data_IF_681812114515
#
_entry.id   IF_681812114515
#
_cell.length_a   1.000
_cell.length_b   1.000
_cell.length_c   1.000
_cell.angle_alpha   90.00
_cell.angle_beta   90.00
_cell.angle_gamma   90.00
#
_symmetry.space_group_name_H-M   'P 1'
#
loop_
_entity.id
_entity.type
_entity.pdbx_description
1 polymer ?
#
# COMPACT_ATOMS: atom_id res chain seq x y z
N UNK A 1 -35.51 -38.88 6.62
CA UNK A 1 -35.40 -37.62 6.94
C UNK A 1 -33.88 -36.92 7.00
N UNK A 2 -33.03 -36.63 6.48
CA UNK A 2 -33.87 -35.11 5.80
C UNK A 2 -32.69 -34.86 4.38
N UNK A 3 -32.00 -35.20 3.61
CA UNK A 3 -31.38 -35.18 2.80
C UNK A 3 -32.78 -33.91 1.51
N UNK A 4 -33.81 -34.39 1.69
CA UNK A 4 -35.22 -33.60 0.55
C UNK A 4 -35.27 -32.26 1.29
N UNK A 5 -35.02 -32.18 3.06
CA UNK A 5 -35.49 -31.15 3.27
C UNK A 5 -33.72 -29.98 3.37
N UNK A 6 -32.87 -30.48 2.99
CA UNK A 6 -31.70 -29.91 2.89
C UNK A 6 -31.76 -29.24 1.39
N UNK A 7 -32.25 -29.91 0.85
CA UNK A 7 -31.97 -29.18 -0.53
C UNK A 7 -33.10 -28.74 -1.00
N UNK A 8 -34.41 -28.92 -0.18
CA UNK A 8 -35.38 -27.46 -0.61
C UNK A 8 -35.16 -26.20 0.59
N UNK A 9 -34.48 -26.36 1.47
CA UNK A 9 -33.61 -25.16 2.41
C UNK A 9 -32.59 -24.50 1.24
N UNK A 10 -31.79 -25.32 0.61
CA UNK A 10 -30.95 -24.42 -0.40
C UNK A 10 -31.70 -23.81 -1.51
N UNK A 11 -32.74 -23.85 -1.97
CA UNK A 11 -33.69 -23.46 -3.16
C UNK A 11 -34.25 -22.19 -2.60
N UNK A 12 -34.59 -22.22 -1.08
CA UNK A 12 -35.51 -20.72 -0.65
C UNK A 12 -34.43 -19.70 -0.23
N UNK A 13 -33.24 -19.84 -0.66
CA UNK A 13 -32.42 -18.79 -0.05
C UNK A 13 -31.63 -19.04 -1.40
N UNK A 14 -31.71 -19.13 -2.57
CA UNK A 14 -31.75 -18.75 -3.95
C UNK A 14 -32.47 -17.36 -4.51
N UNK A 15 -31.42 -16.27 -3.97
CA UNK A 15 -32.18 -14.54 -4.08
C UNK A 15 -32.44 -14.31 -5.65
N UNK A 16 -33.58 -14.39 -6.13
CA UNK A 16 -33.53 -14.16 -7.61
C UNK A 16 -32.35 -13.71 -8.47
N UNK A 17 -31.86 -14.12 -9.14
CA UNK A 17 -30.37 -13.45 -9.96
C UNK A 17 -31.23 -12.72 -10.87
N UNK A 18 -31.26 -11.47 -10.74
CA UNK A 18 -31.62 -10.12 -11.37
C UNK A 18 -30.82 -10.13 -12.73
N UNK A 19 -31.20 -9.69 -13.95
CA UNK A 19 -30.11 -8.76 -14.73
C UNK A 19 -29.29 -8.17 -13.75
N UNK A 20 -28.28 -8.11 -14.16
CA UNK A 20 -26.76 -7.10 -13.40
C UNK A 20 -27.41 -5.83 -13.93
N UNK A 21 -27.75 -5.06 -12.83
CA UNK A 21 -27.98 -3.85 -13.23
C UNK A 21 -26.46 -3.25 -13.33
N UNK A 22 -26.09 -2.16 -14.08
CA UNK A 22 -24.72 -1.31 -14.16
C UNK A 22 -24.41 -0.70 -13.16
N UNK A 23 -25.03 0.12 -11.90
CA UNK A 23 -24.89 0.35 -10.74
C UNK A 23 -24.20 -1.28 -9.78
N UNK A 24 -24.76 -2.39 -10.22
CA UNK A 24 -24.20 -3.36 -9.62
C UNK A 24 -23.06 -4.19 -9.70
N UNK A 25 -22.76 -4.04 -10.97
CA UNK A 25 -21.67 -4.14 -11.79
C UNK A 25 -20.78 -3.72 -10.99
N UNK A 26 -20.78 -2.39 -11.68
CA UNK A 26 -19.89 -1.28 -10.66
C UNK A 26 -19.58 -1.58 -9.27
N UNK A 27 -20.17 -1.64 -8.12
CA UNK A 27 -20.29 -2.12 -6.51
C UNK A 27 -19.90 -3.66 -7.16
N UNK A 28 -19.38 -4.70 -7.29
CA UNK A 28 -19.16 -5.60 -7.55
C UNK A 28 -17.85 -5.39 -8.08
N UNK A 29 -17.56 -4.70 -9.05
CA UNK A 29 -16.35 -4.00 -9.74
C UNK A 29 -15.18 -3.09 -8.61
N UNK A 30 -15.69 -2.20 -7.99
CA UNK A 30 -15.38 -1.66 -6.07
C UNK A 30 -14.71 -2.13 -5.23
N UNK A 31 -14.70 -3.86 -5.49
CA UNK A 31 -14.72 -4.85 -4.66
C UNK A 31 -13.83 -5.77 -4.41
N UNK A 32 -13.80 -5.94 -6.20
CA UNK A 32 -13.16 -7.11 -6.70
C UNK A 32 -11.91 -6.57 -7.93
N UNK A 33 -11.82 -5.40 -8.41
CA UNK A 33 -10.89 -5.39 -9.07
C UNK A 33 -9.67 -4.70 -8.53
N UNK A 34 -8.57 -5.55 -9.30
CA UNK A 34 -7.30 -5.47 -8.32
C UNK A 34 -6.43 -3.89 -8.89
N UNK A 35 -6.81 -3.23 -9.82
CA UNK A 35 -6.54 -2.09 -10.26
C UNK A 35 -6.94 -0.68 -9.65
N UNK A 36 -8.06 -0.82 -8.97
CA UNK A 36 -8.69 -0.05 -7.79
C UNK A 36 -8.10 -0.14 -6.24
N UNK A 37 -8.02 -1.55 -6.23
CA UNK A 37 -7.52 -1.84 -5.02
C UNK A 37 -5.78 -1.08 -4.78
N UNK A 38 -5.20 -1.38 -5.77
CA UNK A 38 -3.72 -1.40 -5.99
C UNK A 38 -3.94 0.39 -5.96
N UNK A 39 -4.79 0.95 -6.81
CA UNK A 39 -4.90 2.89 -6.72
C UNK A 39 -5.46 3.31 -5.18
N UNK A 40 -6.52 2.47 -4.38
CA UNK A 40 -6.62 2.80 -2.93
C UNK A 40 -5.63 2.60 -2.31
N UNK A 41 -4.58 1.27 -2.17
CA UNK A 41 -3.17 0.81 -1.60
C UNK A 41 -2.59 2.08 -1.69
N UNK A 42 -1.98 3.05 -2.98
CA UNK A 42 -0.95 3.54 -3.18
C UNK A 42 -1.56 5.00 -2.73
N UNK A 43 -2.93 5.33 -2.36
CA UNK A 43 -3.40 6.37 -2.11
C UNK A 43 -3.46 6.63 -0.83
N UNK A 44 -3.75 5.47 0.29
CA UNK A 44 -3.13 5.34 1.82
C UNK A 44 -1.55 5.68 1.71
N UNK A 45 -0.98 5.07 0.89
CA UNK A 45 0.80 5.06 0.86
C UNK A 45 1.01 6.43 0.75
N UNK A 46 0.26 7.53 -0.06
CA UNK A 46 0.29 8.81 -0.46
C UNK A 46 -0.17 9.72 0.86
N UNK A 47 -0.93 9.18 1.62
CA UNK A 47 -1.67 9.80 2.80
C UNK A 47 -0.67 10.48 3.87
N UNK A 48 0.40 8.70 4.18
CA UNK A 48 0.98 9.14 5.07
C UNK A 48 2.31 10.26 4.63
N UNK A 49 1.90 10.62 3.33
CA UNK A 49 3.29 12.04 3.27
C UNK A 49 2.70 13.26 4.84
N UNK A 50 1.36 12.95 4.83
CA UNK A 50 0.39 14.14 5.59
C UNK A 50 1.13 13.88 7.04
N UNK A 51 1.36 12.33 7.59
CA UNK A 51 1.70 11.94 8.88
C UNK A 51 3.29 12.40 9.04
N UNK A 52 4.17 12.30 8.11
CA UNK A 52 5.64 12.79 8.07
C UNK A 52 5.77 14.54 7.64
N UNK A 53 4.69 15.38 7.73
CA UNK A 53 4.88 16.67 7.22
C UNK A 53 4.42 16.67 8.64
N UNK A 54 3.29 16.44 9.26
CA UNK A 54 3.10 16.73 10.79
C UNK A 54 4.40 16.66 12.02
N UNK A 55 5.42 15.18 11.58
CA UNK A 55 6.67 14.99 12.01
C UNK A 55 7.73 15.64 12.34
N UNK A 56 8.01 16.48 10.84
CA UNK A 56 8.84 17.53 10.70
C UNK A 56 8.87 18.98 12.00
N UNK A 57 7.64 19.16 12.63
CA UNK A 57 7.61 19.94 13.54
C UNK A 57 7.33 19.25 14.78
N UNK A 58 7.62 18.48 14.80
CA UNK A 58 7.79 17.88 16.36
C UNK A 58 9.40 17.18 16.67
N UNK A 59 9.71 17.33 18.00
CA UNK A 59 10.95 16.94 18.52
C UNK A 59 11.05 15.45 17.91
N UNK A 60 11.84 15.25 17.45
CA UNK A 60 12.72 13.77 17.27
C UNK A 60 13.77 13.35 18.45
N UNK A 61 13.47 12.45 18.94
CA UNK A 61 14.07 11.22 19.93
C UNK A 61 15.15 10.41 19.25
N UNK A 62 15.84 10.46 19.95
CA UNK A 62 17.22 9.44 19.76
C UNK A 62 17.78 9.15 20.61
N UNK A 63 17.63 7.52 20.48
CA UNK A 63 18.24 6.74 21.69
C UNK A 63 19.57 6.10 21.35
N UNK A 64 20.52 6.33 21.86
CA UNK A 64 21.80 5.42 21.03
C UNK A 64 22.82 5.05 22.62
N UNK A 65 23.90 4.33 21.94
CA UNK A 65 24.40 3.02 23.14
C UNK A 65 25.64 2.55 22.25
N UNK A 66 26.56 2.85 22.92
CA UNK A 66 27.65 2.39 22.67
C UNK A 66 28.96 1.54 23.53
N UNK A 67 29.74 0.81 22.63
CA UNK A 67 30.51 0.09 23.99
C UNK A 67 32.06 0.36 23.04
N UNK A 68 32.75 1.01 23.47
CA UNK A 68 34.38 0.75 23.21
C UNK A 68 35.06 0.05 23.86
N UNK A 69 36.51 -0.82 23.60
CA UNK A 69 36.98 -1.76 24.71
C UNK A 69 38.29 -1.02 23.84
N UNK A 70 38.95 -0.28 24.46
CA UNK A 70 40.29 0.04 23.80
C UNK A 70 41.65 -0.82 24.65
N UNK A 71 42.63 -1.28 23.65
CA UNK A 71 43.62 -2.18 24.28
C UNK A 71 45.14 -1.63 23.63
N UNK A 72 46.27 -0.96 24.47
CA UNK A 72 47.03 -0.66 23.92
C UNK A 72 48.52 -1.07 24.53
N UNK A 73 48.56 -1.86 23.84
CA UNK A 73 50.37 -3.06 24.37
C UNK A 73 51.50 -1.65 23.75
N UNK A 74 52.11 -1.59 24.50
CA UNK A 74 53.88 -0.52 24.55
C UNK A 74 54.76 -1.85 24.57
N UNK A 75 55.13 -1.63 23.58
CA UNK A 75 56.23 -2.39 23.38
C UNK A 75 57.68 -1.47 23.68
N UNK A 76 58.77 -1.54 24.59
CA UNK A 76 59.74 -0.35 24.06
C UNK A 76 61.40 -1.49 24.35
N UNK A 77 61.82 -0.90 23.74
CA UNK A 77 63.14 -2.19 23.59
C UNK A 77 64.04 -1.57 23.96
N UNK A 78 64.27 -1.71 25.25
CA UNK A 78 65.40 -0.92 26.27
C UNK A 78 66.07 -2.12 27.24
N UNK A 79 66.96 -1.86 28.02
CA UNK A 79 68.10 -2.28 28.55
C UNK A 79 67.06 -3.30 29.65
N UNK A 80 67.20 -4.63 30.13
CA UNK A 80 66.69 -5.25 31.54
C UNK A 80 65.91 -5.04 32.24
N UNK A 81 66.63 -4.11 33.13
CA UNK A 81 66.52 -3.36 34.32
C UNK A 81 65.54 -2.45 34.49
N UNK A 82 65.21 -1.67 32.99
CA UNK A 82 64.19 -0.83 32.64
C UNK A 82 62.94 -1.38 32.44
N UNK A 83 63.09 -2.31 31.40
CA UNK A 83 62.25 -3.02 30.79
C UNK A 83 60.95 -3.35 31.74
N UNK A 84 60.50 -3.60 32.53
CA UNK A 84 59.57 -4.00 33.64
C UNK A 84 58.47 -2.63 34.16
N UNK A 85 59.43 -1.33 33.99
CA UNK A 85 58.21 -0.15 34.32
C UNK A 85 58.34 0.56 32.60
N UNK A 86 58.39 0.38 31.76
CA UNK A 86 57.94 0.71 30.68
C UNK A 86 57.54 0.24 29.45
N UNK A 87 57.27 -1.21 29.49
CA UNK A 87 56.92 -2.37 28.71
C UNK A 87 55.16 -2.71 29.64
N UNK A 88 54.12 -2.95 28.57
CA UNK A 88 53.09 -3.26 29.28
C UNK A 88 52.15 -3.46 28.84
N UNK A 89 50.85 -3.72 28.66
CA UNK A 89 49.69 -3.82 28.40
C UNK A 89 48.31 -2.90 29.36
N UNK A 90 47.66 -2.33 28.30
CA UNK A 90 46.77 -1.64 29.07
C UNK A 90 45.55 -1.39 28.49
N UNK A 91 44.42 -2.06 28.93
CA UNK A 91 43.18 -2.36 28.43
C UNK A 91 42.25 -1.11 28.86
N UNK A 92 41.18 -0.72 28.12
CA UNK A 92 40.23 0.02 29.15
C UNK A 92 38.80 -0.22 28.34
N UNK A 93 37.96 -0.35 29.19
CA UNK A 93 36.28 -0.90 28.36
C UNK A 93 35.43 0.47 28.95
N UNK A 94 34.67 1.09 28.14
CA UNK A 94 33.70 2.52 28.36
C UNK A 94 32.44 2.12 27.86
N UNK A 95 31.51 1.98 28.25
CA UNK A 95 29.99 1.85 27.91
C UNK A 95 29.87 3.09 28.46
N UNK A 96 28.69 3.96 27.21
CA UNK A 96 28.06 5.21 27.34
C UNK A 96 26.46 4.83 26.82
N UNK A 97 25.23 5.18 26.93
CA UNK A 97 24.34 5.36 27.36
C UNK A 97 23.44 6.59 27.05
N UNK A 98 22.89 7.22 25.88
CA UNK A 98 22.37 8.30 25.91
C UNK A 98 20.82 8.93 25.21
N UNK A 99 19.98 9.65 25.78
CA UNK A 99 18.66 9.84 25.28
C UNK A 99 19.03 11.22 24.72
N UNK A 100 18.52 11.66 23.26
CA UNK A 100 18.42 13.18 22.68
C UNK A 100 16.99 13.40 21.75
N UNK A 101 17.12 14.46 23.11
CA UNK A 101 15.49 14.91 22.05
C UNK A 101 16.08 16.37 20.89
N UNK A 102 15.54 16.84 20.05
CA UNK A 102 15.83 17.95 19.06
C UNK A 102 14.24 18.23 18.30
N UNK A 103 14.14 19.58 19.20
CA UNK A 103 12.80 20.25 18.58
C UNK A 103 13.17 21.69 17.84
N UNK A 104 12.81 21.56 16.15
CA UNK A 104 13.29 22.75 15.85
C UNK A 104 12.42 23.84 16.24
N UNK A 105 12.91 24.90 16.58
CA UNK A 105 11.79 26.06 17.02
C UNK A 105 11.26 26.68 16.30
N UNK A 106 12.18 27.05 15.05
CA UNK A 106 11.79 27.58 13.62
C UNK A 106 12.79 27.39 12.33
N UNK A 107 12.43 26.64 11.74
CA UNK A 107 12.89 25.96 10.37
C UNK A 107 12.66 26.10 9.56
N UNK A 108 12.47 26.99 8.42
CA UNK A 108 11.96 27.57 7.29
C UNK A 108 12.07 26.47 6.57
N UNK A 109 13.43 25.56 6.16
CA UNK A 109 12.89 24.21 5.25
C UNK A 109 12.51 22.91 5.82
N UNK A 110 12.37 23.14 6.99
CA UNK A 110 11.13 21.66 7.30
C UNK A 110 9.85 22.28 6.98
N UNK A 111 9.99 23.33 7.00
CA UNK A 111 8.48 24.09 6.98
C UNK A 111 7.78 23.86 5.49
N UNK A 112 8.74 24.48 4.60
CA UNK A 112 8.67 24.09 2.96
C UNK A 112 8.26 22.79 2.71
N UNK A 113 9.24 21.86 3.41
CA UNK A 113 9.49 20.23 3.30
C UNK A 113 7.73 19.99 3.66
N UNK A 114 7.41 20.14 4.65
CA UNK A 114 6.17 19.60 5.41
C UNK A 114 4.69 20.21 4.47
N UNK A 115 5.02 21.62 3.74
CA UNK A 115 3.86 21.67 2.41
C UNK A 115 3.92 20.65 1.21
N UNK A 116 5.08 20.61 0.84
CA UNK A 116 5.71 19.74 -0.01
C UNK A 116 4.67 18.31 0.17
N UNK A 117 4.85 17.58 1.31
CA UNK A 117 4.74 16.70 1.64
C UNK A 117 3.12 16.27 2.06
N UNK A 118 2.49 17.64 2.43
CA UNK A 118 0.85 17.68 2.30
C UNK A 118 0.35 17.64 0.86
N UNK A 119 0.89 18.41 -0.32
CA UNK A 119 0.51 18.78 -1.48
C UNK A 119 1.02 17.02 -2.33
N UNK A 120 2.02 15.91 -2.01
CA UNK A 120 2.03 14.44 -2.23
C UNK A 120 1.18 14.31 -1.42
N UNK A 121 0.48 14.08 -0.95
CA UNK A 121 -0.69 13.31 0.04
C UNK A 121 -1.86 13.75 -0.81
N UNK A 122 -1.87 15.22 -1.35
CA UNK A 122 -3.07 15.88 -2.04
C UNK A 122 -2.87 15.40 -3.33
N UNK A 123 -1.91 14.94 -4.31
CA UNK A 123 -1.82 14.50 -5.20
C UNK A 123 -2.46 12.96 -5.31
N UNK A 124 -2.08 12.18 -4.27
CA UNK A 124 -2.48 10.54 -4.05
C UNK A 124 -4.02 10.63 -4.41
N UNK A 125 -4.67 11.58 -3.48
CA UNK A 125 -6.01 11.53 -3.49
C UNK A 125 -6.65 11.74 -4.60
N UNK A 126 -6.43 12.98 -4.93
CA UNK A 126 -6.89 13.16 -6.80
C UNK A 126 -6.47 12.17 -8.27
N UNK A 127 -5.33 11.60 -7.75
CA UNK A 127 -4.85 10.15 -8.82
C UNK A 127 -5.43 9.32 -8.26
N UNK A 128 -6.05 8.89 -7.20
CA UNK A 128 -7.29 7.73 -6.55
C UNK A 128 -8.51 8.23 -7.44
N UNK A 129 -8.85 9.41 -7.27
CA UNK A 129 -10.37 9.92 -7.77
C UNK A 129 -10.60 9.85 -9.65
N UNK A 130 -9.01 10.30 -9.58
CA UNK A 130 -9.37 9.19 -11.41
C UNK A 130 -9.07 8.01 -11.98
N UNK A 131 -8.49 7.58 -10.64
CA UNK A 131 -8.80 5.93 -11.06
C UNK A 131 -10.10 5.05 -10.99
N UNK A 132 -11.17 5.95 -9.89
CA UNK A 132 -12.45 5.83 -9.65
C UNK A 132 -13.07 6.15 -10.45
N UNK A 133 -12.47 7.30 -11.53
CA UNK A 133 -13.87 7.64 -12.77
C UNK A 133 -13.00 6.79 -13.66
N UNK A 134 -12.07 5.98 -14.29
CA UNK A 134 -11.42 5.05 -14.82
C UNK A 134 -12.34 3.79 -15.10
N UNK A 135 -12.78 3.49 -13.18
CA UNK A 135 -13.07 1.96 -12.93
C UNK A 135 -14.41 2.15 -13.82
N UNK A 136 -14.86 3.56 -13.63
CA UNK A 136 -16.63 3.76 -13.62
C UNK A 136 -16.93 3.97 -15.57
N UNK A 137 -15.87 4.27 -16.46
CA UNK A 137 -16.15 4.36 -17.84
C UNK A 137 -15.32 2.72 -17.64
N UNK A 138 -14.64 1.84 -17.67
CA UNK A 138 -14.39 0.71 -17.66
C UNK A 138 -15.43 -0.84 -17.60
N UNK A 139 -16.47 0.08 -16.19
CA UNK A 139 -17.75 -1.25 -16.27
C UNK A 139 -18.61 -0.67 -17.09
N UNK A 140 -18.90 0.49 -17.54
CA UNK A 140 -19.78 0.74 -18.41
C UNK A 140 -19.65 0.29 -19.87
N UNK A 141 -18.13 0.51 -20.25
CA UNK A 141 -17.80 0.10 -21.30
C UNK A 141 -17.52 -1.62 -21.50
N UNK A 142 -17.58 -2.16 -20.68
CA UNK A 142 -17.79 -3.71 -20.77
C UNK A 142 -19.13 -3.96 -20.49
N UNK A 143 -19.98 -3.43 -19.46
CA UNK A 143 -21.38 -3.66 -19.38
C UNK A 143 -22.01 -3.44 -20.87
N UNK A 144 -22.04 -2.25 -21.75
CA UNK A 144 -22.74 -2.40 -22.82
C UNK A 144 -21.99 -3.28 -24.18
N UNK A 145 -20.90 -3.50 -24.07
CA UNK A 145 -20.14 -4.08 -24.63
C UNK A 145 -20.87 -5.38 -24.71
N UNK A 146 -21.18 -6.42 -23.51
CA UNK A 146 -22.08 -7.14 -23.23
C UNK A 146 -23.28 -6.51 -24.18
N UNK A 147 -24.57 -5.97 -23.66
CA UNK A 147 -25.49 -5.86 -24.33
C UNK A 147 -25.38 -5.87 -26.15
N UNK A 148 -24.56 -5.25 -26.63
CA UNK A 148 -24.29 -4.83 -27.85
C UNK A 148 -23.78 -6.23 -28.63
N UNK A 149 -23.33 -7.53 -27.68
CA UNK A 149 -22.94 -8.70 -27.86
C UNK A 149 -24.33 -9.33 -28.25
N UNK A 150 -24.86 -9.26 -27.09
CA UNK A 150 -26.02 -10.47 -27.08
C UNK A 150 -27.33 -9.51 -28.34
N UNK A 151 -27.24 -8.79 -28.50
CA UNK A 151 -28.17 -7.92 -28.94
C UNK A 151 -27.91 -8.56 -30.90
N UNK A 152 -26.35 -8.47 -30.65
CA UNK A 152 -25.61 -8.90 -32.61
C UNK A 152 -26.32 -10.10 -32.59
N UNK A 153 -26.28 -11.18 -31.46
CA UNK A 153 -26.42 -12.76 -31.61
C UNK A 153 -27.41 -12.59 -31.69
N UNK A 154 -28.93 -12.55 -30.79
CA UNK A 154 -30.18 -12.47 -31.72
C UNK A 154 -30.70 -11.73 -32.90
N UNK A 155 -30.06 -11.17 -33.66
CA UNK A 155 -30.19 -10.53 -34.80
C UNK A 155 -29.42 -12.13 -35.77
N UNK A 156 -28.52 -12.52 -35.81
CA UNK A 156 -28.30 -13.33 -36.04
C UNK A 156 -29.06 -14.77 -36.55
N UNK A 157 -29.72 -15.28 -34.76
CA UNK A 157 -30.33 -16.16 -34.90
C UNK A 157 -31.46 -16.05 -35.51
N UNK A 158 -32.00 -14.36 -35.49
CA UNK A 158 -33.42 -14.30 -36.40
C UNK A 158 -33.37 -14.58 -38.14
N UNK A 159 -32.42 -13.92 -38.41
CA UNK A 159 -31.75 -14.07 -39.62
C UNK A 159 -31.88 -15.93 -39.92
N UNK A 160 -31.32 -16.85 -39.23
CA UNK A 160 -30.94 -17.63 -39.34
C UNK A 160 -32.07 -18.60 -39.28
N UNK A 161 -33.25 -18.33 -38.36
CA UNK A 161 -34.56 -18.63 -38.59
C UNK A 161 -35.76 -18.33 -39.71
N UNK A 162 -35.30 -17.44 -40.08
CA UNK A 162 -36.25 -17.08 -41.33
C UNK A 162 -35.48 -17.46 -42.47
N UNK A 163 -34.49 -17.49 -42.22
CA UNK A 163 -33.70 -18.69 -43.73
C UNK A 163 -34.03 -19.72 -43.39
N UNK A 164 -34.11 -20.38 -42.47
CA UNK A 164 -34.89 -21.63 -42.45
C UNK A 164 -36.54 -21.79 -43.17
N UNK A 165 -37.47 -21.10 -42.30
CA UNK A 165 -38.69 -21.19 -42.69
C UNK A 165 -38.77 -20.80 -44.43
N UNK A 166 -38.07 -19.81 -44.99
CA UNK A 166 -37.83 -19.42 -46.86
C UNK A 166 -37.23 -21.23 -47.29
N UNK A 167 -37.23 -21.90 -46.43
CA UNK A 167 -36.42 -23.03 -47.29
C UNK A 167 -37.63 -24.18 -47.00
N UNK A 168 -38.15 -23.71 -46.34
CA UNK A 168 -39.38 -25.23 -46.18
C UNK A 168 -40.84 -24.97 -47.35
#
# INVERSE_FOLDING_TARGET
MNRAFLLATAMLIATPAGATDLVEAWRAALAHDPTIAGARASRDAGQEAEVQAKALGRPTVQAQGAYQYNRVDVEADLPPDLLPSFSGARSNGRATIGVQAVQPIYDATKRAQAIQLREKSAAAQVQYSGEEQALILRVAEAYFGVLAGEDTLDSYQQQVAAAEEQRR
#
